data_IF_433252555398
#
_entry.id   IF_433252555398
#
_cell.length_a   1.000
_cell.length_b   1.000
_cell.length_c   1.000
_cell.angle_alpha   90.00
_cell.angle_beta   90.00
_cell.angle_gamma   90.00
#
_symmetry.space_group_name_H-M   'P 1'
#
loop_
_entity.id
_entity.type
_entity.pdbx_description
1 polymer ?
#
# COMPACT_ATOMS: atom_id res chain seq x y z
N UNK A 1 34.25 7.99 -30.86
CA UNK A 1 33.50 9.52 -30.96
C UNK A 1 33.11 10.13 -29.38
N UNK A 2 33.75 11.27 -29.27
CA UNK A 2 34.01 11.45 -27.90
C UNK A 2 32.79 13.14 -28.31
N UNK A 3 32.33 13.57 -27.51
CA UNK A 3 31.07 14.33 -27.21
C UNK A 3 31.78 15.72 -26.04
N UNK A 4 32.28 16.49 -26.64
CA UNK A 4 32.50 17.42 -25.37
C UNK A 4 31.84 18.61 -25.56
N UNK A 5 30.60 18.32 -24.74
CA UNK A 5 29.71 19.48 -24.97
C UNK A 5 29.24 19.97 -23.17
N UNK A 6 29.57 21.14 -23.35
CA UNK A 6 29.50 21.93 -21.37
C UNK A 6 28.44 21.74 -21.41
N UNK A 7 27.59 21.50 -20.01
CA UNK A 7 26.64 21.16 -19.54
C UNK A 7 26.20 22.94 -19.54
N UNK A 8 24.72 23.33 -20.05
CA UNK A 8 23.87 24.22 -20.21
C UNK A 8 23.54 24.87 -18.09
N UNK A 9 23.14 25.74 -18.05
CA UNK A 9 22.56 26.38 -16.67
C UNK A 9 21.82 25.23 -15.81
N UNK A 10 21.87 24.57 -15.13
CA UNK A 10 20.72 23.43 -14.44
C UNK A 10 19.65 24.62 -14.12
N UNK A 11 18.59 24.48 -14.11
CA UNK A 11 17.34 25.13 -13.47
C UNK A 11 16.84 24.57 -12.41
N UNK A 12 16.69 23.09 -12.78
CA UNK A 12 16.45 22.29 -11.26
C UNK A 12 16.98 20.69 -11.40
N UNK A 13 16.73 20.53 -10.16
CA UNK A 13 17.24 19.04 -10.11
C UNK A 13 16.39 18.45 -8.70
N UNK A 14 16.01 17.18 -9.20
CA UNK A 14 14.79 17.12 -8.66
C UNK A 14 15.30 15.12 -7.81
N UNK A 15 14.85 14.80 -6.72
CA UNK A 15 15.72 13.23 -6.18
C UNK A 15 14.32 12.53 -5.69
N UNK A 16 14.27 11.18 -6.87
CA UNK A 16 13.08 10.41 -6.08
C UNK A 16 13.48 10.09 -4.50
N UNK A 17 12.70 9.46 -3.79
CA UNK A 17 13.03 9.03 -2.35
C UNK A 17 13.19 7.61 -2.25
N UNK A 18 12.59 6.97 -2.90
CA UNK A 18 12.46 5.41 -2.38
C UNK A 18 14.30 4.83 -3.14
N UNK A 19 14.43 4.01 -2.87
CA UNK A 19 15.89 3.40 -3.53
C UNK A 19 17.18 4.92 -4.43
N UNK A 20 16.70 5.41 -4.04
CA UNK A 20 17.29 6.91 -4.20
C UNK A 20 18.16 7.47 -3.05
N UNK A 21 17.58 8.16 -1.94
CA UNK A 21 17.52 8.46 -0.86
C UNK A 21 17.96 7.92 0.39
N UNK A 22 17.09 6.81 0.45
CA UNK A 22 17.51 5.24 1.49
C UNK A 22 16.83 4.42 0.49
N UNK A 23 17.28 3.15 0.97
CA UNK A 23 17.15 1.61 1.03
C UNK A 23 15.71 1.22 1.83
N UNK A 24 14.36 1.15 0.92
CA UNK A 24 13.23 0.89 1.41
C UNK A 24 12.83 0.10 2.14
N UNK A 25 13.69 -1.46 1.63
CA UNK A 25 13.26 -2.62 1.19
C UNK A 25 13.04 -3.37 2.38
N UNK A 26 13.11 -3.33 3.57
CA UNK A 26 13.06 -3.75 4.70
C UNK A 26 11.81 -3.13 5.58
N UNK A 27 12.26 -1.69 5.57
CA UNK A 27 10.83 -0.60 5.82
C UNK A 27 9.54 -1.56 5.47
N UNK A 28 9.44 -1.83 4.00
CA UNK A 28 8.47 -2.14 2.94
C UNK A 28 8.09 -3.60 3.49
N UNK A 29 9.14 -4.46 3.40
CA UNK A 29 8.86 -5.85 4.39
C UNK A 29 8.45 -6.22 5.37
N UNK A 30 8.69 -4.80 6.35
CA UNK A 30 7.85 -4.67 7.45
C UNK A 30 6.83 -4.59 8.02
N UNK A 31 6.45 -3.11 7.08
CA UNK A 31 5.39 -3.18 7.11
C UNK A 31 4.36 -4.24 6.45
N UNK A 32 4.71 -4.48 5.27
CA UNK A 32 4.01 -5.42 5.05
C UNK A 32 3.43 -6.57 5.93
N UNK A 33 4.38 -7.24 6.50
CA UNK A 33 3.92 -8.30 7.50
C UNK A 33 2.89 -7.92 9.04
N UNK A 34 3.62 -6.76 9.38
CA UNK A 34 2.70 -5.86 10.33
C UNK A 34 1.00 -5.82 10.16
N UNK A 35 1.29 -4.94 8.42
CA UNK A 35 -0.45 -5.01 8.18
C UNK A 35 -1.11 -6.53 8.44
N UNK A 36 -0.30 -7.26 7.58
CA UNK A 36 -1.42 -8.74 7.34
C UNK A 36 -1.22 -9.17 9.25
N UNK A 37 -0.49 -9.02 9.97
CA UNK A 37 -0.56 -9.29 11.44
C UNK A 37 -1.68 -8.69 12.13
N UNK A 38 -1.85 -7.25 12.25
CA UNK A 38 -2.86 -6.80 12.31
C UNK A 38 -4.42 -6.83 12.14
N UNK A 39 -4.50 -7.51 10.76
CA UNK A 39 -5.86 -7.54 10.13
C UNK A 39 -6.16 -9.05 10.80
N UNK A 40 -5.49 -10.15 11.13
CA UNK A 40 -5.19 -11.49 11.70
C UNK A 40 -5.67 -10.97 13.10
N UNK A 41 -5.03 -10.19 13.82
CA UNK A 41 -5.30 -10.12 15.11
C UNK A 41 -6.67 -9.23 15.33
N UNK A 42 -7.30 -8.34 14.34
CA UNK A 42 -8.30 -7.47 14.39
C UNK A 42 -9.96 -7.79 14.71
N UNK A 43 -9.78 -8.62 13.83
CA UNK A 43 -10.98 -9.71 13.67
C UNK A 43 -11.25 -11.06 13.37
N UNK A 44 -11.89 -11.91 13.89
CA UNK A 44 -11.92 -13.51 13.87
C UNK A 44 -11.62 -13.92 12.51
N UNK A 45 -12.84 -13.24 11.49
CA UNK A 45 -12.66 -13.74 10.37
C UNK A 45 -11.60 -13.54 9.43
N UNK A 46 -10.67 -12.51 10.12
CA UNK A 46 -9.55 -12.13 9.28
C UNK A 46 -8.17 -13.40 9.54
N UNK A 47 -8.60 -13.87 10.58
CA UNK A 47 -7.73 -15.40 11.27
C UNK A 47 -6.45 -15.45 9.92
N UNK A 48 -7.13 -16.25 9.25
CA UNK A 48 -6.58 -16.72 8.29
C UNK A 48 -5.75 -15.75 6.56
N UNK A 49 -6.24 -14.84 6.82
CA UNK A 49 -5.98 -13.47 6.29
C UNK A 49 -4.17 -13.79 5.82
N UNK A 50 -3.57 -13.59 4.15
CA UNK A 50 -2.67 -13.94 3.98
C UNK A 50 -2.27 -12.55 2.96
N UNK A 51 -0.87 -12.21 2.86
CA UNK A 51 -0.40 -11.47 1.85
C UNK A 51 -0.72 -11.54 0.37
N UNK A 52 -1.33 -12.93 0.14
CA UNK A 52 -1.27 -13.31 -1.21
C UNK A 52 -2.72 -12.64 -1.36
N UNK A 53 -4.00 -13.14 -0.34
CA UNK A 53 -5.16 -12.31 -0.13
C UNK A 53 -5.52 -10.78 -0.57
N UNK A 54 -4.50 -10.16 0.03
CA UNK A 54 -4.16 -8.73 -0.24
C UNK A 54 -3.72 -7.80 -1.68
N UNK A 55 -2.86 -8.78 -2.30
CA UNK A 55 -2.69 -9.08 -3.67
C UNK A 55 -3.79 -9.01 -4.52
N UNK A 56 -4.48 -9.92 -4.45
CA UNK A 56 -5.87 -10.40 -5.27
C UNK A 56 -6.57 -9.67 -5.36
N UNK A 57 -6.84 -8.72 -4.11
CA UNK A 57 -8.07 -7.62 -3.67
C UNK A 57 -7.34 -6.54 -4.73
N UNK A 58 -6.24 -6.19 -4.23
CA UNK A 58 -5.52 -4.90 -5.10
C UNK A 58 -5.72 -5.18 -6.50
N UNK A 59 -5.89 -6.31 -7.04
CA UNK A 59 -5.32 -6.39 -8.53
C UNK A 59 -6.76 -6.68 -9.20
N UNK A 60 -7.69 -6.83 -7.81
CA UNK A 60 -9.31 -6.62 -8.64
C UNK A 60 -9.93 -5.04 -8.67
N UNK A 61 -9.66 -4.40 -7.35
CA UNK A 61 -9.68 -3.31 -7.78
C UNK A 61 -9.10 -2.27 -8.51
N UNK A 62 -7.91 -2.58 -8.84
CA UNK A 62 -7.05 -2.21 -10.41
C UNK A 62 -7.80 -2.77 -11.36
N UNK A 63 -8.02 -3.73 -11.75
CA UNK A 63 -9.47 -4.10 -12.96
C UNK A 63 -10.59 -3.34 -13.12
N UNK A 64 -11.14 -3.06 -12.03
CA UNK A 64 -12.24 -2.25 -11.63
C UNK A 64 -12.18 -0.84 -12.13
N UNK A 65 -11.04 -0.16 -11.24
CA UNK A 65 -10.94 1.31 -11.24
C UNK A 65 -9.38 1.50 -12.00
N UNK A 66 -9.05 1.63 -13.28
CA UNK A 66 -7.67 1.34 -13.49
C UNK A 66 -6.99 2.78 -12.99
N UNK A 67 -7.38 3.65 -12.60
CA UNK A 67 -6.89 4.97 -12.13
C UNK A 67 -6.88 5.18 -10.73
N UNK A 68 -6.61 3.94 -9.88
CA UNK A 68 -6.63 4.03 -8.42
C UNK A 68 -5.09 3.48 -8.19
N UNK A 69 -3.86 3.33 -9.30
CA UNK A 69 -3.14 2.81 -9.06
C UNK A 69 -2.20 4.38 -8.52
N UNK A 70 -2.82 5.35 -9.14
CA UNK A 70 -2.33 7.17 -8.37
C UNK A 70 -2.20 7.23 -7.23
N UNK A 71 -3.25 6.40 -6.63
CA UNK A 71 -3.41 6.84 -4.82
C UNK A 71 -2.69 5.13 -4.75
N UNK A 72 -2.04 5.20 -3.87
CA UNK A 72 -1.45 3.92 -3.27
C UNK A 72 -1.89 3.90 -2.04
N UNK A 73 -2.50 4.98 -1.14
CA UNK A 73 -3.26 5.15 0.54
C UNK A 73 -4.26 5.05 0.22
N UNK A 74 -5.61 5.20 -1.05
CA UNK A 74 -6.74 4.73 -1.33
C UNK A 74 -6.77 3.35 -1.67
N UNK A 75 -5.96 2.66 -2.51
CA UNK A 75 -5.70 1.48 -3.13
C UNK A 75 -5.42 0.65 -1.61
N UNK A 76 -4.95 0.96 -1.03
CA UNK A 76 -4.68 -0.11 0.61
C UNK A 76 -5.94 0.25 0.99
N UNK A 77 -6.49 1.34 1.75
CA UNK A 77 -7.87 1.85 2.70
C UNK A 77 -8.73 0.92 1.82
N UNK A 78 -9.24 1.01 0.82
CA UNK A 78 -9.97 0.14 -0.16
C UNK A 78 -10.12 -1.41 -0.35
N UNK A 79 -8.76 -1.68 -0.24
CA UNK A 79 -7.94 -3.54 -0.55
C UNK A 79 -8.60 -4.05 1.13
N UNK A 80 -8.53 -2.84 1.95
CA UNK A 80 -8.77 -3.48 2.99
C UNK A 80 -10.25 -3.51 3.72
N UNK A 81 -10.97 -2.76 3.23
CA UNK A 81 -11.97 -2.54 3.46
C UNK A 81 -13.30 -3.72 2.78
N UNK A 82 -12.72 -3.92 1.53
CA UNK A 82 -12.89 -5.03 0.24
C UNK A 82 -12.71 -6.21 0.86
N UNK A 83 -11.20 -6.72 1.70
CA UNK A 83 -11.76 -7.99 2.26
C UNK A 83 -11.93 -7.83 3.88
N UNK A 84 -12.89 -7.46 4.29
CA UNK A 84 -13.17 -6.91 5.71
C UNK A 84 -14.74 -7.50 4.93
N UNK A 85 -15.41 -6.44 4.08
CA UNK A 85 -16.91 -7.06 3.46
C UNK A 85 -17.01 -8.40 3.07
N UNK A 86 -15.63 -8.81 2.05
CA UNK A 86 -16.12 -10.27 1.72
C UNK A 86 -15.57 -11.43 2.64
N UNK A 87 -15.18 -11.24 3.94
CA UNK A 87 -15.75 -12.04 5.40
C UNK A 87 -16.63 -11.73 6.11
N UNK A 88 -17.48 -10.98 5.59
CA UNK A 88 -18.98 -11.19 6.05
C UNK A 88 -19.44 -10.13 7.23
N UNK A 89 -18.04 -9.19 7.42
CA UNK A 89 -18.55 -7.74 8.36
C UNK A 89 -19.67 -6.88 7.56
N UNK A 90 -20.24 -5.75 8.56
CA UNK A 90 -21.14 -4.78 7.76
C UNK A 90 -20.17 -3.50 7.58
N UNK A 91 -21.02 -3.22 5.95
CA UNK A 91 -20.22 -1.92 5.86
C UNK A 91 -19.47 -0.66 6.84
N UNK A 92 -20.23 -0.92 7.86
CA UNK A 92 -19.81 0.66 9.17
C UNK A 92 -18.48 -0.71 9.61
N UNK A 93 -18.34 -1.67 9.90
CA UNK A 93 -17.48 -2.19 10.72
C UNK A 93 -16.06 -2.25 9.75
N UNK A 94 -16.21 -2.63 8.21
CA UNK A 94 -15.34 -2.80 7.22
C UNK A 94 -14.76 -1.02 7.13
N UNK A 95 -15.52 0.12 7.58
CA UNK A 95 -14.73 1.06 6.78
C UNK A 95 -13.83 1.38 8.22
N UNK A 96 -14.25 1.06 9.32
CA UNK A 96 -13.56 1.26 10.81
C UNK A 96 -12.55 0.54 11.07
N UNK A 97 -12.73 -0.52 10.87
CA UNK A 97 -11.24 -1.72 10.09
C UNK A 97 -10.18 -1.04 9.03
N UNK A 98 -10.91 -1.22 8.40
CA UNK A 98 -9.88 0.05 7.39
C UNK A 98 -9.32 1.16 7.85
N UNK A 99 -10.07 2.07 8.29
CA UNK A 99 -9.45 3.16 9.03
C UNK A 99 -8.29 2.94 10.10
N UNK A 100 -8.49 1.87 11.11
CA UNK A 100 -7.63 1.37 12.04
C UNK A 100 -6.16 0.94 11.18
N UNK A 101 -6.75 -0.44 10.10
CA UNK A 101 -5.35 -0.66 9.81
C UNK A 101 -4.64 0.49 8.97
N UNK A 102 -5.26 1.33 8.52
CA UNK A 102 -4.12 2.41 8.06
C UNK A 102 -3.61 3.13 8.90
N UNK A 103 -4.26 3.64 10.14
CA UNK A 103 -3.66 4.27 11.33
C UNK A 103 -2.26 3.18 11.64
N UNK A 104 -2.59 1.78 12.23
CA UNK A 104 -1.29 1.14 12.15
C UNK A 104 -0.20 0.79 10.66
N UNK A 105 -0.88 0.82 9.93
CA UNK A 105 0.45 0.94 8.34
C UNK A 105 0.72 2.48 8.36
N UNK A 106 0.60 3.61 9.03
CA UNK A 106 1.38 4.84 9.30
C UNK A 106 2.07 4.64 10.37
N UNK A 107 2.21 3.65 11.38
CA UNK A 107 3.18 3.84 12.31
C UNK A 107 4.81 2.79 12.25
N UNK A 108 4.14 1.80 11.10
CA UNK A 108 5.33 1.15 10.96
C UNK A 108 6.11 1.10 9.39
#
# INVERSE_FOLDING_TARGET
MHFYRSLGPIRAITFDLDDTLYDNADVIRRTGQESIRFLQEYHPALRDFQADDFQNLRQTLLEREPDIYHDVTEWRRRAVELAMLDRGLSAAESKDGAKAAMENFAHW
#
